data_IF_320842547860
#
_entry.id   IF_320842547860
#
_cell.length_a   1.000
_cell.length_b   1.000
_cell.length_c   1.000
_cell.angle_alpha   90.00
_cell.angle_beta   90.00
_cell.angle_gamma   90.00
#
_symmetry.space_group_name_H-M   'P 1'
#
loop_
_entity.id
_entity.type
_entity.pdbx_description
1 polymer ?
#
# COMPACT_ATOMS: atom_id res chain seq x y z
N UNK A 1 -13.94 -16.47 25.03
CA UNK A 1 -14.19 -16.76 23.32
C UNK A 1 -12.66 -16.30 23.59
N UNK A 2 -11.88 -16.55 22.52
CA UNK A 2 -10.70 -16.48 21.98
C UNK A 2 -10.51 -15.09 21.47
N UNK A 3 -9.23 -14.33 21.39
CA UNK A 3 -9.13 -12.82 20.39
C UNK A 3 -10.05 -13.48 18.90
N UNK A 4 -10.46 -12.35 18.23
CA UNK A 4 -10.71 -12.13 16.59
C UNK A 4 -9.54 -11.96 16.27
N UNK A 5 -9.35 -12.41 14.79
CA UNK A 5 -8.15 -12.27 14.52
C UNK A 5 -8.54 -10.69 12.97
N UNK A 6 -7.43 -10.84 12.42
CA UNK A 6 -7.80 -9.78 11.17
C UNK A 6 -7.64 -10.78 9.87
N UNK A 7 -8.86 -10.82 9.07
CA UNK A 7 -8.72 -11.74 7.96
C UNK A 7 -8.08 -11.39 6.91
N UNK A 8 -8.88 -9.95 6.70
CA UNK A 8 -7.98 -9.42 5.17
C UNK A 8 -8.56 -7.44 5.65
N UNK A 9 -7.69 -7.09 4.95
CA UNK A 9 -7.69 -5.26 4.35
C UNK A 9 -8.86 -5.13 3.18
N UNK A 10 -9.61 -4.66 3.34
CA UNK A 10 -10.50 -4.53 1.97
C UNK A 10 -10.30 -3.01 1.41
N UNK A 11 -10.36 -2.82 0.23
CA UNK A 11 -10.27 -1.41 -0.50
C UNK A 11 -11.71 -1.78 -1.02
N UNK A 12 -12.32 -0.03 -0.90
CA UNK A 12 -13.66 0.17 -1.63
C UNK A 12 -12.66 0.62 -2.86
N UNK A 13 -12.89 0.61 -3.69
CA UNK A 13 -12.38 1.26 -4.81
C UNK A 13 -13.50 1.10 -6.55
N UNK A 14 -12.94 2.03 -7.56
CA UNK A 14 -13.80 1.75 -8.86
C UNK A 14 -13.04 0.71 -9.34
N UNK A 15 -11.82 0.92 -9.63
CA UNK A 15 -11.34 0.07 -10.56
C UNK A 15 -10.42 -0.79 -9.60
N UNK A 16 -11.56 -2.35 -9.58
CA UNK A 16 -10.54 -2.98 -8.56
C UNK A 16 -9.17 -3.64 -9.22
N UNK A 17 -9.40 -4.10 -11.06
CA UNK A 17 -8.20 -4.85 -11.20
C UNK A 17 -7.11 -3.92 -11.20
N UNK A 18 -7.22 -2.23 -11.47
CA UNK A 18 -6.36 -1.86 -11.50
C UNK A 18 -5.66 -1.22 -10.04
N UNK A 19 -6.48 -1.21 -9.21
CA UNK A 19 -5.73 -1.23 -7.70
C UNK A 19 -5.08 -2.24 -7.02
N UNK A 20 -5.66 -3.13 -7.43
CA UNK A 20 -5.14 -4.68 -7.02
C UNK A 20 -3.98 -4.97 -7.64
N UNK A 21 -3.84 -4.78 -8.96
CA UNK A 21 -2.31 -4.76 -10.01
C UNK A 21 -1.03 -3.81 -9.40
N UNK A 22 -1.81 -2.79 -9.07
CA UNK A 22 -0.53 -1.66 -8.32
C UNK A 22 -0.77 -2.43 -6.95
N UNK A 23 -1.03 -2.75 -6.29
CA UNK A 23 -0.80 -3.04 -4.72
C UNK A 23 -0.09 -4.40 -4.68
N UNK A 24 -0.33 -5.40 -5.71
CA UNK A 24 0.37 -6.80 -5.93
C UNK A 24 1.45 -6.58 -6.16
N UNK A 25 1.85 -5.53 -7.13
CA UNK A 25 3.47 -5.08 -7.02
C UNK A 25 3.96 -4.51 -6.14
N UNK A 26 3.75 -3.59 -5.90
CA UNK A 26 4.08 -3.30 -4.39
C UNK A 26 4.66 -3.99 -3.46
N UNK A 27 3.89 -4.93 -3.31
CA UNK A 27 3.87 -6.05 -1.90
C UNK A 27 4.63 -7.20 -2.15
N UNK A 28 4.87 -6.85 -3.49
CA UNK A 28 4.98 -8.96 -4.16
C UNK A 28 4.43 -9.67 -4.09
N UNK A 29 2.98 -9.59 -3.64
CA UNK A 29 1.66 -10.41 -3.45
C UNK A 29 1.38 -11.28 -5.13
N UNK A 30 0.82 -12.30 -4.89
CA UNK A 30 -0.05 -12.40 -5.96
C UNK A 30 -1.12 -12.43 -6.50
N UNK A 31 -2.20 -11.67 -7.43
CA UNK A 31 -3.48 -11.66 -7.63
C UNK A 31 -4.04 -13.26 -8.06
N UNK A 32 -4.66 -13.49 -6.95
CA UNK A 32 -5.41 -14.54 -6.71
C UNK A 32 -6.92 -14.85 -7.61
N UNK A 33 -7.47 -13.26 -7.97
CA UNK A 33 -8.52 -13.35 -8.63
C UNK A 33 -8.99 -11.84 -8.99
N UNK A 34 -9.46 -11.74 -10.31
CA UNK A 34 -9.67 -10.38 -10.98
C UNK A 34 -11.44 -10.82 -11.23
N UNK A 35 -11.98 -10.16 -11.19
CA UNK A 35 -13.22 -10.12 -11.84
C UNK A 35 -14.14 -8.70 -11.88
N UNK A 36 -15.10 -8.96 -12.32
CA UNK A 36 -16.06 -7.42 -12.46
C UNK A 36 -16.49 -6.92 -11.13
N UNK A 37 -16.28 -7.09 -10.20
CA UNK A 37 -16.78 -6.91 -8.90
C UNK A 37 -15.95 -6.47 -7.59
N UNK A 38 -14.41 -7.40 -7.99
CA UNK A 38 -13.82 -7.22 -6.80
C UNK A 38 -12.35 -7.80 -7.42
N UNK A 39 -11.75 -7.92 -6.52
CA UNK A 39 -9.90 -8.65 -6.32
C UNK A 39 -9.67 -9.31 -5.46
N UNK A 40 -8.45 -10.46 -5.26
CA UNK A 40 -7.96 -10.63 -4.08
C UNK A 40 -6.70 -10.58 -4.37
N UNK A 41 -5.55 -10.30 -3.70
CA UNK A 41 -4.47 -10.57 -3.50
C UNK A 41 -3.70 -10.98 -2.15
N UNK A 42 -2.98 -11.73 -1.96
CA UNK A 42 -2.00 -12.50 -1.47
C UNK A 42 -0.95 -12.86 -1.16
N UNK A 43 -0.11 -12.48 -0.05
CA UNK A 43 1.44 -13.03 0.03
C UNK A 43 1.88 -14.34 0.01
N UNK A 44 2.54 -15.03 -1.11
CA UNK A 44 2.72 -15.79 -1.77
C UNK A 44 3.26 -16.50 -0.33
N UNK A 45 4.34 -16.01 0.80
CA UNK A 45 4.96 -16.49 1.18
C UNK A 45 3.81 -16.71 2.91
N UNK A 46 2.83 -15.91 2.73
CA UNK A 46 1.64 -15.74 3.79
C UNK A 46 1.61 -15.62 5.02
N UNK A 47 2.54 -14.49 5.05
CA UNK A 47 2.94 -13.77 6.19
C UNK A 47 2.41 -12.10 6.48
N UNK A 48 1.95 -12.10 5.24
CA UNK A 48 0.84 -10.75 5.28
C UNK A 48 -0.15 -10.84 5.08
N UNK A 49 -0.88 -9.77 5.08
CA UNK A 49 -2.66 -10.13 5.54
C UNK A 49 -3.12 -9.91 4.00
N UNK A 50 -3.74 -10.37 4.02
CA UNK A 50 -4.61 -10.71 2.42
C UNK A 50 -5.05 -9.55 2.37
N UNK A 51 -5.10 -9.03 1.01
CA UNK A 51 -5.96 -7.50 0.77
C UNK A 51 -7.24 -7.68 -0.34
N UNK A 52 -8.30 -7.47 -0.24
CA UNK A 52 -9.88 -7.52 -1.03
C UNK A 52 -9.44 -6.32 -1.60
N UNK A 53 -10.28 -5.81 -2.85
CA UNK A 53 -10.54 -5.07 -3.14
C UNK A 53 -12.45 -5.33 -3.79
N UNK A 54 -13.12 -4.41 -3.14
CA UNK A 54 -14.46 -4.30 -3.82
C UNK A 54 -14.81 -2.94 -4.86
N UNK A 55 -15.88 -2.95 -5.30
CA UNK A 55 -16.28 -1.94 -6.95
C UNK A 55 -17.16 -1.11 -5.51
N UNK A 56 -16.88 -0.25 -5.81
CA UNK A 56 -18.27 1.19 -5.18
C UNK A 56 -18.19 2.00 -6.23
N UNK A 57 -19.67 2.52 -6.54
CA UNK A 57 -19.40 3.62 -7.80
C UNK A 57 -19.09 4.98 -7.51
N UNK A 58 -18.94 5.36 -5.92
CA UNK A 58 -18.14 6.50 -6.18
C UNK A 58 -16.55 6.41 -6.14
N UNK A 59 -16.03 7.27 -6.37
CA UNK A 59 -14.37 7.69 -5.84
C UNK A 59 -14.24 8.31 -4.81
N UNK A 60 -12.58 7.99 -4.44
CA UNK A 60 -12.22 8.66 -3.10
C UNK A 60 -12.24 10.25 -3.27
N UNK A 61 -12.81 10.97 -2.06
CA UNK A 61 -12.71 12.24 -2.02
C UNK A 61 -12.11 12.92 -0.63
N UNK A 62 -12.08 12.13 0.58
CA UNK A 62 -11.33 12.50 1.59
C UNK A 62 -10.35 11.66 2.05
N UNK A 63 -9.55 12.28 2.80
CA UNK A 63 -7.99 11.81 3.10
C UNK A 63 -8.60 10.37 3.99
N UNK A 64 -7.96 9.30 3.37
CA UNK A 64 -7.91 7.77 4.24
C UNK A 64 -7.40 8.12 6.02
N UNK A 65 -8.29 7.15 6.12
CA UNK A 65 -8.19 7.58 8.07
C UNK A 65 -7.27 6.37 8.51
N UNK A 66 -7.18 5.33 7.37
CA UNK A 66 -6.30 3.95 7.56
C UNK A 66 -5.50 4.46 6.37
N UNK A 67 -3.83 4.31 6.38
CA UNK A 67 -3.26 4.29 5.51
C UNK A 67 -2.05 3.07 5.91
N UNK A 68 -1.50 2.43 4.50
CA UNK A 68 -0.65 1.91 5.07
C UNK A 68 0.87 2.36 4.95
N UNK A 69 1.68 1.67 5.55
CA UNK A 69 3.10 2.51 5.23
C UNK A 69 4.23 1.45 5.14
N UNK A 70 4.72 1.82 4.33
CA UNK A 70 5.96 0.71 3.63
C UNK A 70 7.27 1.16 3.60
N UNK A 71 7.87 -0.04 4.12
CA UNK A 71 9.07 0.07 4.47
C UNK A 71 10.29 -0.60 3.37
N UNK A 72 10.60 0.44 2.19
CA UNK A 72 11.75 -0.26 1.56
C UNK A 72 12.93 -1.19 2.29
N UNK A 73 13.50 -1.97 1.34
CA UNK A 73 14.56 -2.59 1.93
C UNK A 73 16.29 -1.95 1.00
N UNK A 74 16.29 -0.78 0.16
CA UNK A 74 17.30 0.32 0.36
C UNK A 74 16.73 1.78 0.47
N UNK A 75 16.46 2.56 -0.07
CA UNK A 75 16.29 3.68 0.23
C UNK A 75 15.15 4.45 -0.12
N UNK A 76 14.65 5.28 0.53
CA UNK A 76 13.20 5.60 0.44
C UNK A 76 12.76 6.21 -1.14
N UNK A 77 14.22 7.27 -1.70
CA UNK A 77 14.12 7.38 -3.20
C UNK A 77 13.79 6.71 -4.01
N UNK A 78 14.60 5.45 -3.86
CA UNK A 78 14.56 4.02 -4.91
C UNK A 78 13.03 3.76 -5.07
N UNK A 79 12.35 3.19 -3.51
CA UNK A 79 11.29 3.20 -3.54
C UNK A 79 10.22 4.00 -4.10
N UNK A 80 10.62 5.29 -4.05
CA UNK A 80 9.31 6.05 -4.31
C UNK A 80 9.57 6.38 -5.78
N UNK A 81 10.13 6.13 -6.45
CA UNK A 81 10.54 6.08 -8.11
C UNK A 81 9.85 4.84 -8.95
N UNK A 82 10.67 3.42 -8.09
CA UNK A 82 9.49 2.18 -7.86
C UNK A 82 8.28 2.21 -8.50
N UNK A 83 7.52 2.56 -7.20
CA UNK A 83 6.34 2.76 -7.31
C UNK A 83 5.38 3.72 -7.75
N UNK A 84 5.90 5.13 -8.40
CA UNK A 84 5.63 5.90 -9.08
C UNK A 84 5.79 5.44 -10.82
N UNK A 85 6.85 3.86 -10.85
CA UNK A 85 6.83 3.55 -12.41
C UNK A 85 5.04 2.96 -12.40
N UNK A 86 4.63 2.02 -11.37
CA UNK A 86 3.54 1.14 -11.01
C UNK A 86 2.17 2.05 -11.43
N UNK A 87 2.24 3.22 -10.75
CA UNK A 87 1.15 4.21 -10.94
C UNK A 87 0.94 4.94 -9.88
N UNK A 88 1.91 5.19 -8.96
CA UNK A 88 1.77 5.95 -8.11
C UNK A 88 2.48 7.88 -8.18
N UNK A 89 1.65 8.70 -7.45
CA UNK A 89 1.96 10.14 -7.46
C UNK A 89 2.48 10.27 -6.00
N UNK A 90 3.46 11.28 -6.13
CA UNK A 90 3.82 11.94 -4.47
C UNK A 90 2.77 12.81 -4.35
N UNK A 91 2.54 12.96 -3.15
CA UNK A 91 1.81 13.64 -2.48
C UNK A 91 2.49 14.97 -1.70
N UNK A 92 3.49 14.31 -0.87
CA UNK A 92 4.11 15.10 0.28
C UNK A 92 4.97 14.46 1.00
N UNK A 93 5.84 15.17 1.39
CA UNK A 93 7.54 14.49 2.07
C UNK A 93 6.86 15.58 3.26
N UNK A 94 7.36 14.64 4.27
CA UNK A 94 7.12 14.97 6.11
C UNK A 94 8.22 14.59 6.56
N UNK A 95 9.04 15.34 7.43
CA UNK A 95 10.38 14.87 8.42
C UNK A 95 9.71 15.90 9.60
N UNK A 96 10.00 15.11 11.00
CA UNK A 96 9.39 14.85 11.96
C UNK A 96 10.17 14.10 13.01
N UNK A 97 10.34 14.63 14.43
CA UNK A 97 10.95 14.26 15.38
C UNK A 97 12.26 13.17 15.32
N UNK A 98 12.92 13.73 14.16
CA UNK A 98 14.25 12.82 13.71
C UNK A 98 13.96 11.74 12.74
N UNK A 99 12.48 11.67 12.57
CA UNK A 99 12.34 10.33 10.99
C UNK A 99 11.96 11.29 9.46
N UNK A 100 11.76 10.83 8.81
CA UNK A 100 11.24 11.40 7.82
C UNK A 100 10.23 9.96 6.93
N UNK A 101 9.49 10.25 5.84
CA UNK A 101 8.47 9.51 5.01
C UNK A 101 7.92 10.54 4.30
N UNK A 102 7.61 9.74 2.99
CA UNK A 102 6.98 10.01 2.26
C UNK A 102 5.48 9.66 1.55
N UNK A 103 4.29 10.93 1.64
CA UNK A 103 2.80 10.18 1.41
C UNK A 103 2.83 10.15 0.41
N UNK A 104 2.54 8.99 -0.87
CA UNK A 104 1.90 8.79 -1.93
C UNK A 104 0.70 8.66 -2.02
N UNK A 105 0.28 8.38 -3.33
CA UNK A 105 -1.27 8.27 -3.72
C UNK A 105 -1.40 6.87 -4.63
N UNK A 106 -1.91 5.89 -4.47
CA UNK A 106 -2.68 4.71 -5.37
C UNK A 106 -3.05 5.23 -6.12
N UNK A 107 -3.18 4.50 -7.44
CA UNK A 107 -4.22 4.85 -8.35
C UNK A 107 -5.36 5.98 -8.37
N UNK A 108 -5.96 5.48 -7.47
CA UNK A 108 -7.10 5.86 -6.68
C UNK A 108 -6.89 7.38 -5.59
N UNK A 109 -6.13 7.51 -5.42
CA UNK A 109 -5.72 8.25 -4.73
C UNK A 109 -5.68 8.16 -3.14
N UNK A 110 -5.43 7.02 -2.58
CA UNK A 110 -5.54 6.61 -1.30
C UNK A 110 -3.85 6.92 -1.15
N UNK A 111 -3.67 7.44 0.07
CA UNK A 111 -2.40 7.55 0.87
C UNK A 111 -2.00 6.63 1.19
N UNK A 112 -0.95 6.33 0.88
CA UNK A 112 0.24 5.22 1.47
C UNK A 112 1.62 6.35 2.07
N UNK A 113 2.28 5.61 3.16
CA UNK A 113 3.71 6.93 2.91
C UNK A 113 4.27 5.46 3.14
N UNK A 114 5.54 5.83 2.07
CA UNK A 114 6.91 5.33 1.89
C UNK A 114 8.23 5.41 2.58
N UNK A 115 8.42 4.64 3.70
CA UNK A 115 9.26 5.34 4.71
C UNK A 115 10.88 5.16 4.67
N UNK A 116 11.29 5.71 5.04
CA UNK A 116 12.68 5.31 4.61
C UNK A 116 13.18 4.21 5.13
N UNK A 117 14.38 3.45 4.39
CA UNK A 117 14.86 2.41 4.68
C UNK A 117 16.33 2.40 5.09
N UNK A 118 16.81 1.10 5.00
CA UNK A 118 18.09 0.90 5.57
C UNK A 118 19.26 1.75 5.10
N UNK A 119 19.28 2.04 3.74
CA UNK A 119 20.09 3.31 3.02
C UNK A 119 20.36 4.18 3.92
N UNK A 120 18.98 4.99 4.33
CA UNK A 120 18.44 6.26 5.02
C UNK A 120 18.76 6.26 6.40
N UNK A 121 19.44 5.19 7.00
CA UNK A 121 19.51 5.21 8.50
C UNK A 121 18.64 4.14 8.74
N UNK A 122 17.60 4.01 8.74
CA UNK A 122 16.76 2.95 8.77
C UNK A 122 17.31 1.56 10.02
N UNK A 123 17.62 1.52 11.00
CA UNK A 123 17.38 0.24 11.88
C UNK A 123 16.32 0.12 12.35
N UNK A 124 15.90 -1.86 12.40
CA UNK A 124 14.46 -1.80 13.05
C UNK A 124 15.33 -1.76 15.00
N UNK A 125 16.49 -1.86 15.39
CA UNK A 125 16.76 -2.03 16.39
C UNK A 125 16.83 0.27 16.83
N UNK A 126 16.36 0.50 16.45
CA UNK A 126 16.87 1.93 16.44
C UNK A 126 15.93 2.68 17.40
#
# INVERSE_FOLDING_TARGET
MPPLGVDSLTFDCRDPAKVATFWASVLGYEVVEIDGDGADIRDPNGLGWRIIFLVVPEGKVVKNRLHLDVRPTGSMAEEIERVRSLGASQHRYVAEGGSFWTVMLDPEGNEFCVLRGPQDGWSPEA
#
